data_IF_004912951652
#
_entry.id   IF_004912951652
#
_cell.length_a   1.000
_cell.length_b   1.000
_cell.length_c   1.000
_cell.angle_alpha   90.00
_cell.angle_beta   90.00
_cell.angle_gamma   90.00
#
_symmetry.space_group_name_H-M   'P 1'
#
loop_
_entity.id
_entity.type
_entity.pdbx_description
1 polymer ?
#
# COMPACT_ATOMS: atom_id res chain seq x y z
N UNK A 1 33.96 -10.51 -4.53
CA UNK A 1 33.60 -9.90 -5.25
C UNK A 1 31.99 -9.31 -4.77
N UNK A 2 31.98 -8.49 -4.51
CA UNK A 2 30.73 -8.35 -3.78
C UNK A 2 29.67 -7.86 -4.67
N UNK A 3 28.27 -8.61 -4.97
CA UNK A 3 27.26 -8.74 -6.28
C UNK A 3 26.74 -7.02 -5.60
N UNK A 4 26.94 -5.78 -6.61
CA UNK A 4 26.18 -4.58 -6.17
C UNK A 4 25.06 -5.00 -6.47
N UNK A 5 24.09 -4.47 -5.99
CA UNK A 5 22.37 -5.38 -6.77
C UNK A 5 22.36 -4.29 -7.71
N UNK A 6 21.86 -4.82 -8.92
CA UNK A 6 21.06 -4.34 -9.98
C UNK A 6 19.98 -3.50 -9.24
N UNK A 7 19.78 -2.09 -8.87
CA UNK A 7 19.19 -1.27 -8.40
C UNK A 7 17.95 -1.48 -9.70
N UNK A 8 16.83 -1.28 -10.33
CA UNK A 8 15.97 -1.11 -11.22
C UNK A 8 15.46 -0.22 -10.79
N UNK A 9 15.54 1.16 -12.07
CA UNK A 9 15.43 2.38 -11.52
C UNK A 9 14.07 2.59 -11.69
N UNK A 10 13.04 2.21 -11.78
CA UNK A 10 11.60 1.83 -11.84
C UNK A 10 11.58 1.74 -10.40
N UNK A 11 11.79 1.00 -9.01
CA UNK A 11 11.90 0.85 -7.85
C UNK A 11 12.74 1.96 -7.31
N UNK A 12 13.34 2.68 -7.69
CA UNK A 12 13.87 3.67 -6.95
C UNK A 12 12.81 4.88 -6.83
N UNK A 13 12.54 5.44 -8.41
CA UNK A 13 11.08 6.22 -8.71
C UNK A 13 10.00 5.87 -7.61
N UNK A 14 9.58 4.56 -7.49
CA UNK A 14 8.07 4.30 -6.57
C UNK A 14 8.61 4.85 -5.15
N UNK A 15 9.89 4.55 -4.71
CA UNK A 15 10.15 4.82 -3.52
C UNK A 15 10.47 6.24 -3.32
N UNK A 16 10.63 6.91 -4.13
CA UNK A 16 10.56 8.35 -3.77
C UNK A 16 9.15 8.99 -3.92
N UNK A 17 8.76 8.64 -4.85
CA UNK A 17 7.03 8.86 -4.40
C UNK A 17 6.38 8.44 -3.54
N UNK A 18 6.43 7.23 -2.78
CA UNK A 18 5.85 6.72 -1.89
C UNK A 18 6.52 7.67 -0.58
N UNK A 19 7.75 8.45 -0.76
CA UNK A 19 8.16 9.09 0.44
C UNK A 19 7.93 10.32 0.60
N UNK A 20 7.11 11.11 -0.82
CA UNK A 20 6.80 11.99 -1.04
C UNK A 20 5.29 11.95 -0.17
N UNK A 21 4.35 11.09 -1.26
CA UNK A 21 3.06 10.61 -0.37
C UNK A 21 3.48 10.42 0.81
N UNK A 22 3.85 10.07 1.30
CA UNK A 22 4.44 9.76 3.41
C UNK A 22 4.21 11.26 4.26
N UNK A 23 5.35 12.07 3.38
CA UNK A 23 5.58 13.50 3.54
C UNK A 23 4.34 14.05 3.76
N UNK A 24 3.96 14.35 2.78
CA UNK A 24 2.43 15.02 2.32
C UNK A 24 1.12 14.58 3.83
N UNK A 25 1.36 13.09 3.79
CA UNK A 25 0.31 12.60 5.25
C UNK A 25 1.00 12.85 6.56
N UNK A 26 2.10 13.14 6.62
CA UNK A 26 2.61 13.92 7.93
C UNK A 26 2.30 15.33 8.25
N UNK A 27 2.35 15.93 6.78
CA UNK A 27 2.15 17.55 6.96
C UNK A 27 0.69 17.49 7.33
N UNK A 28 -0.14 17.27 6.83
CA UNK A 28 -1.89 16.88 7.03
C UNK A 28 -1.88 16.39 8.86
N UNK A 29 -1.73 16.12 9.39
CA UNK A 29 -1.45 15.06 10.23
C UNK A 29 -1.41 15.97 11.34
N UNK A 30 -0.01 17.05 11.03
CA UNK A 30 0.90 18.08 11.54
C UNK A 30 -0.20 18.87 12.06
N UNK A 31 -1.21 19.33 10.37
CA UNK A 31 -2.12 20.39 10.87
C UNK A 31 -3.41 20.12 10.99
N UNK A 32 -4.13 18.75 11.66
CA UNK A 32 -4.67 18.96 12.48
C UNK A 32 -4.43 18.04 14.31
N UNK A 33 -3.34 18.25 14.36
CA UNK A 33 -2.45 17.69 15.60
C UNK A 33 -2.79 19.70 16.41
N UNK A 34 -2.91 21.24 15.64
CA UNK A 34 -3.05 21.81 16.14
C UNK A 34 -4.09 22.35 16.69
N UNK A 35 -5.13 21.65 16.57
CA UNK A 35 -6.35 21.77 17.38
C UNK A 35 -6.70 20.83 18.24
N UNK A 36 -5.90 21.26 19.89
CA UNK A 36 -6.56 20.28 20.55
C UNK A 36 -7.82 19.55 21.14
N UNK A 37 -8.67 20.80 20.18
CA UNK A 37 -10.34 19.69 20.22
C UNK A 37 -10.27 18.85 19.33
N UNK A 38 -9.86 19.20 18.41
CA UNK A 38 -9.79 17.85 17.46
C UNK A 38 -9.11 16.81 17.79
N UNK A 39 -7.85 16.98 18.08
CA UNK A 39 -7.08 15.78 18.71
C UNK A 39 -8.23 14.84 19.67
N UNK A 40 -8.58 15.77 20.70
CA UNK A 40 -9.21 15.07 21.73
C UNK A 40 -10.32 14.30 21.18
N UNK A 41 -11.12 14.14 20.01
CA UNK A 41 -12.10 13.79 19.28
C UNK A 41 -11.80 12.49 18.08
N UNK A 42 -10.47 12.79 17.93
CA UNK A 42 -10.18 11.83 16.82
C UNK A 42 -8.58 11.35 17.00
N UNK A 43 -8.72 11.37 18.32
CA UNK A 43 -6.76 10.89 18.50
C UNK A 43 -6.49 9.19 18.19
N UNK A 44 -7.79 8.51 17.49
CA UNK A 44 -7.50 7.13 17.00
C UNK A 44 -6.97 7.21 15.78
N UNK A 45 -8.17 8.10 15.26
CA UNK A 45 -8.19 8.66 13.50
C UNK A 45 -6.34 9.05 12.99
N UNK A 46 -6.32 10.06 14.08
CA UNK A 46 -5.00 10.67 14.19
C UNK A 46 -3.69 9.64 14.00
N UNK A 47 -3.57 8.21 15.13
CA UNK A 47 -3.12 7.65 15.36
C UNK A 47 -2.74 6.46 14.30
N UNK A 48 -4.26 6.62 13.62
CA UNK A 48 -4.12 5.54 11.93
C UNK A 48 -3.76 5.95 11.05
N UNK A 49 -3.99 7.71 11.00
CA UNK A 49 -3.03 8.34 9.42
C UNK A 49 -1.58 8.77 9.93
N UNK A 50 -0.61 8.72 10.97
CA UNK A 50 0.49 8.40 11.15
C UNK A 50 1.14 6.99 11.08
N UNK A 51 0.25 6.19 11.24
CA UNK A 51 0.85 4.56 11.04
C UNK A 51 0.68 4.96 9.71
N UNK A 52 -0.36 4.75 8.81
CA UNK A 52 -0.03 4.52 7.46
C UNK A 52 0.98 5.70 6.85
N UNK A 53 1.20 6.70 7.11
CA UNK A 53 2.51 7.40 6.98
C UNK A 53 3.41 6.51 6.86
N UNK A 54 3.88 5.98 8.67
CA UNK A 54 4.68 4.88 8.88
C UNK A 54 4.90 3.65 7.99
N UNK A 55 3.81 3.21 7.62
CA UNK A 55 3.86 2.17 6.96
C UNK A 55 4.21 2.73 4.85
N UNK A 56 3.85 3.98 4.72
CA UNK A 56 4.56 4.22 3.06
C UNK A 56 6.38 4.36 3.32
N UNK A 57 6.99 5.02 4.13
CA UNK A 57 8.31 5.52 4.24
C UNK A 57 8.65 3.98 4.62
N UNK A 58 8.22 3.52 5.15
CA UNK A 58 8.67 1.61 5.30
C UNK A 58 8.75 0.81 3.92
N UNK A 59 7.46 1.34 3.20
CA UNK A 59 8.18 0.59 1.62
C UNK A 59 8.68 1.45 0.84
N UNK A 60 8.79 2.44 1.06
CA UNK A 60 9.90 3.39 0.14
C UNK A 60 11.06 2.83 0.17
N UNK A 61 11.57 2.53 1.99
CA UNK A 61 12.93 2.11 2.34
C UNK A 61 13.07 0.99 1.58
N UNK A 62 12.54 -0.23 1.80
CA UNK A 62 11.90 -1.61 0.95
C UNK A 62 12.54 -1.18 -0.60
N UNK A 63 11.87 -0.68 -1.14
CA UNK A 63 11.74 -0.03 -2.55
C UNK A 63 13.35 0.12 -2.97
N UNK A 64 13.74 1.13 -2.32
CA UNK A 64 15.34 1.81 -2.61
C UNK A 64 16.39 0.57 -2.30
N UNK A 65 15.98 0.05 -1.15
CA UNK A 65 16.86 -1.08 -1.35
C UNK A 65 16.90 -2.59 -2.02
N UNK A 66 16.18 -2.33 -3.23
CA UNK A 66 16.21 -2.80 -4.46
C UNK A 66 15.56 -4.32 -4.15
N UNK A 67 14.63 -4.29 -3.06
CA UNK A 67 13.68 -5.30 -2.51
C UNK A 67 14.34 -6.67 -2.34
N UNK A 68 14.85 -6.21 -0.78
CA UNK A 68 15.18 -7.59 -0.16
C UNK A 68 14.02 -7.85 0.91
N UNK A 69 14.05 -9.47 0.92
CA UNK A 69 12.99 -10.17 2.08
C UNK A 69 13.59 -9.96 2.99
N UNK A 70 14.98 -9.83 3.40
CA UNK A 70 15.72 -9.61 4.70
C UNK A 70 15.28 -8.38 5.27
N UNK A 71 15.35 -6.99 3.99
CA UNK A 71 15.03 -6.02 4.85
C UNK A 71 13.10 -5.59 5.41
N UNK A 72 12.56 -6.53 4.28
CA UNK A 72 11.19 -6.76 4.32
C UNK A 72 10.64 -7.39 5.81
N UNK A 73 11.45 -7.85 6.20
CA UNK A 73 11.27 -8.41 8.28
C UNK A 73 11.64 -7.62 8.99
N UNK A 74 12.55 -6.65 8.45
CA UNK A 74 13.14 -5.62 9.42
C UNK A 74 12.27 -4.30 9.79
N UNK A 75 11.55 -4.41 8.91
CA UNK A 75 10.35 -3.46 9.09
C UNK A 75 9.02 -4.03 9.37
N UNK A 76 8.79 -4.08 10.88
CA UNK A 76 7.72 -4.53 11.27
C UNK A 76 6.20 -4.27 10.99
N UNK A 77 5.69 -4.72 9.34
CA UNK A 77 5.19 -4.78 8.48
C UNK A 77 4.80 -6.47 8.62
N UNK A 78 4.36 -7.55 9.19
CA UNK A 78 4.17 -8.79 9.15
C UNK A 78 3.10 -9.04 8.07
N UNK A 79 2.01 -8.28 7.77
CA UNK A 79 1.10 -8.54 6.83
C UNK A 79 1.19 -7.82 5.97
N UNK A 80 2.01 -6.82 5.55
CA UNK A 80 2.44 -6.32 4.42
C UNK A 80 3.58 -7.39 3.68
N UNK A 81 4.29 -8.13 4.52
CA UNK A 81 4.97 -9.09 4.11
C UNK A 81 4.70 -10.54 3.66
N UNK A 82 3.43 -10.73 4.41
CA UNK A 82 2.69 -11.94 3.84
C UNK A 82 2.13 -11.72 2.69
N UNK A 83 1.33 -10.02 2.21
CA UNK A 83 0.84 -9.80 1.11
C UNK A 83 1.94 -9.87 0.00
N UNK A 84 2.97 -9.01 0.14
CA UNK A 84 4.02 -9.33 -0.98
C UNK A 84 4.60 -10.57 -1.04
N UNK A 85 5.13 -11.18 0.14
CA UNK A 85 5.77 -12.91 -0.38
C UNK A 85 4.97 -13.33 -1.26
N UNK A 86 3.59 -13.80 -0.78
CA UNK A 86 2.48 -14.37 -1.29
C UNK A 86 2.13 -13.98 -2.53
N UNK A 87 2.25 -12.97 -3.09
CA UNK A 87 2.82 -12.51 -4.41
C UNK A 87 3.40 -12.96 -5.05
N UNK A 88 4.49 -13.45 -4.58
CA UNK A 88 5.95 -13.70 -5.85
C UNK A 88 5.83 -15.59 -5.18
N UNK A 89 5.23 -16.01 -4.22
CA UNK A 89 5.74 -17.60 -4.45
C UNK A 89 4.42 -17.84 -5.56
N UNK A 90 4.75 -17.88 -6.80
CA UNK A 90 3.80 -18.37 -7.76
C UNK A 90 3.63 -19.67 -7.83
N UNK A 91 1.93 -19.28 -7.28
CA UNK A 91 0.71 -20.02 -7.75
C UNK A 91 0.12 -19.02 -8.05
N UNK A 92 0.15 -17.98 -9.27
CA UNK A 92 -1.18 -17.67 -9.94
C UNK A 92 -1.88 -18.48 -10.00
N UNK A 93 -2.64 -18.91 -9.35
CA UNK A 93 -4.21 -19.17 -9.49
C UNK A 93 -5.09 -17.53 -9.62
N UNK A 94 -5.12 -17.72 -11.17
CA UNK A 94 -6.03 -16.96 -11.58
C UNK A 94 -7.19 -16.59 -10.86
N UNK A 95 -7.40 -15.28 -9.94
CA UNK A 95 -8.89 -15.26 -9.14
C UNK A 95 -8.98 -13.91 -10.08
N UNK A 96 -9.35 -14.03 -11.13
CA UNK A 96 -10.54 -13.24 -11.85
C UNK A 96 -11.57 -13.96 -12.61
N UNK A 97 -11.43 -15.48 -12.61
CA UNK A 97 -12.89 -15.95 -13.14
C UNK A 97 -14.22 -14.97 -12.69
N UNK A 98 -14.19 -14.21 -12.96
CA UNK A 98 -15.88 -13.68 -12.69
C UNK A 98 -16.73 -14.25 -13.26
N UNK A 99 -18.00 -15.39 -13.03
CA UNK A 99 -18.48 -15.89 -13.41
C UNK A 99 -19.36 -15.00 -14.02
N UNK A 100 -19.44 -14.77 -15.53
CA UNK A 100 -20.46 -14.58 -16.55
C UNK A 100 -21.40 -15.55 -16.38
N UNK A 101 -22.21 -15.24 -15.53
CA UNK A 101 -23.86 -15.86 -15.61
C UNK A 101 -24.17 -15.57 -16.99
N UNK A 102 -24.42 -16.98 -17.49
CA UNK A 102 -25.47 -16.61 -18.78
C UNK A 102 -27.11 -16.00 -18.53
N UNK A 103 -27.06 -14.66 -18.01
CA UNK A 103 -28.41 -14.22 -17.52
C UNK A 103 -28.88 -14.07 -19.45
N UNK A 104 -28.93 -14.75 -19.92
CA UNK A 104 -30.09 -15.02 -21.21
C UNK A 104 -31.12 -14.71 -20.57
N UNK A 105 -31.84 -13.37 -20.72
CA UNK A 105 -33.39 -13.04 -20.70
C UNK A 105 -33.67 -12.89 -19.60
N UNK A 106 -33.39 -11.83 -19.02
CA UNK A 106 -34.35 -11.06 -18.27
C UNK A 106 -33.79 -10.06 -17.80
N UNK A 107 -34.66 -8.61 -18.37
CA UNK A 107 -34.88 -7.28 -18.17
C UNK A 107 -35.22 -6.99 -16.64
N UNK A 108 -34.26 -7.06 -15.90
CA UNK A 108 -35.16 -6.40 -14.27
C UNK A 108 -35.80 -5.08 -14.26
N UNK A 109 -35.55 -4.11 -15.68
CA UNK A 109 -36.00 -2.63 -15.16
C UNK A 109 -36.87 -2.23 -16.55
N UNK A 110 -36.82 -3.36 -17.42
CA UNK A 110 -37.92 -2.46 -18.70
C UNK A 110 -38.10 -0.96 -19.18
N UNK A 111 -36.62 -0.71 -19.72
CA UNK A 111 -36.51 0.74 -20.03
C UNK A 111 -36.05 1.17 -21.33
N UNK A 112 -36.12 0.01 -22.09
CA UNK A 112 -35.81 0.32 -23.38
C UNK A 112 -36.86 -0.61 -24.73
N UNK A 113 -37.95 0.16 -24.43
CA UNK A 113 -39.03 0.15 -25.69
C UNK A 113 -39.30 -1.56 -26.04
#
# INVERSE_FOLDING_TARGET
MIHQPIFEPRFIAMAEVLGELGAEIEALGEVFCRDETFVARHLRELQAIDLIAQKQRALAAILAAGFSEVEMRRINLETLHERFCGFMDGTAETCCEVPIEDTAGCDPLGLWE
#
